data_IF_939949929295
#
_entry.id   IF_939949929295
#
_cell.length_a   1.000
_cell.length_b   1.000
_cell.length_c   1.000
_cell.angle_alpha   90.00
_cell.angle_beta   90.00
_cell.angle_gamma   90.00
#
_symmetry.space_group_name_H-M   'P 1'
#
loop_
_entity.id
_entity.type
_entity.pdbx_description
1 polymer ?
#
# COMPACT_ATOMS: atom_id res chain seq x y z
N UNK A 1 26.83 13.06 0.63
CA UNK A 1 25.85 12.19 -0.51
C UNK A 1 24.48 12.66 -0.13
N UNK A 2 24.07 13.51 -1.04
CA UNK A 2 22.44 13.86 -0.56
C UNK A 2 21.97 12.95 -1.85
N UNK A 3 20.90 12.15 -1.13
CA UNK A 3 20.38 11.25 -2.16
C UNK A 3 18.83 12.05 -2.68
N UNK A 4 18.69 12.63 -3.71
CA UNK A 4 17.78 12.77 -4.13
C UNK A 4 16.60 11.67 -4.29
N UNK A 5 16.07 11.85 -3.89
CA UNK A 5 14.59 10.33 -3.84
C UNK A 5 13.74 10.47 -5.33
N UNK A 6 13.59 9.45 -6.01
CA UNK A 6 13.05 9.06 -7.52
C UNK A 6 11.89 9.69 -7.48
N UNK A 7 12.14 10.84 -8.23
CA UNK A 7 10.36 11.36 -8.56
C UNK A 7 9.69 10.60 -9.80
N UNK A 8 10.31 9.64 -10.19
CA UNK A 8 9.10 8.86 -11.04
C UNK A 8 8.84 7.74 -10.73
N UNK A 9 7.70 6.86 -11.40
CA UNK A 9 6.76 5.65 -11.11
C UNK A 9 6.02 5.08 -10.35
N UNK A 10 5.91 3.96 -9.61
CA UNK A 10 5.22 3.62 -8.99
C UNK A 10 5.45 3.59 -7.22
N UNK A 11 6.84 3.49 -7.56
CA UNK A 11 7.21 3.98 -5.72
C UNK A 11 7.98 5.05 -5.41
N UNK A 12 7.78 6.20 -5.97
CA UNK A 12 7.94 7.65 -6.18
C UNK A 12 7.38 8.01 -4.95
N UNK A 13 6.40 7.52 -4.48
CA UNK A 13 5.16 8.02 -3.40
C UNK A 13 5.96 7.25 -1.89
N UNK A 14 6.55 6.16 -2.28
CA UNK A 14 6.84 5.42 -1.06
C UNK A 14 8.01 6.32 -0.48
N UNK A 15 9.07 6.36 -1.81
CA UNK A 15 10.61 6.94 -1.98
C UNK A 15 10.49 8.32 -1.07
N UNK A 16 10.20 8.50 0.34
CA UNK A 16 10.64 9.47 1.53
C UNK A 16 11.23 9.62 2.68
N UNK A 17 11.88 7.78 2.75
CA UNK A 17 12.25 7.58 3.46
C UNK A 17 14.15 7.76 2.83
N UNK A 18 14.87 8.08 3.80
CA UNK A 18 16.57 8.10 3.45
C UNK A 18 16.65 6.68 3.37
N UNK A 19 17.45 6.02 2.60
CA UNK A 19 18.57 5.09 2.21
C UNK A 19 19.15 5.11 3.40
N UNK A 20 18.97 3.28 3.93
CA UNK A 20 19.74 2.79 4.63
C UNK A 20 19.99 1.14 4.81
N UNK A 21 21.33 1.12 5.16
CA UNK A 21 22.10 -0.35 5.27
C UNK A 21 20.76 -1.61 5.80
N UNK A 22 20.57 -0.82 7.31
CA UNK A 22 19.63 -1.64 7.81
C UNK A 22 18.19 -1.44 7.92
N UNK A 23 17.14 -2.73 7.25
CA UNK A 23 15.71 -2.27 7.21
C UNK A 23 15.48 -1.53 8.48
N UNK A 24 14.08 -0.90 8.63
CA UNK A 24 13.65 -0.11 9.49
C UNK A 24 12.98 -0.55 10.53
N UNK A 25 13.25 -0.60 11.91
CA UNK A 25 12.72 -1.30 13.23
C UNK A 25 10.99 -1.86 12.82
N UNK A 26 10.28 -1.16 11.93
CA UNK A 26 8.87 -1.56 12.17
C UNK A 26 8.73 -2.47 10.97
N UNK A 27 9.80 -3.08 10.37
CA UNK A 27 9.67 -4.12 8.95
C UNK A 27 10.23 -5.70 10.06
N UNK A 28 10.64 -5.59 10.88
CA UNK A 28 11.07 -6.60 11.79
C UNK A 28 10.17 -7.33 12.74
N UNK A 29 9.15 -6.40 13.54
CA UNK A 29 7.93 -7.19 14.21
C UNK A 29 6.35 -7.56 13.24
N UNK A 30 7.12 -7.42 12.08
CA UNK A 30 5.50 -7.61 11.00
C UNK A 30 6.16 -9.35 10.67
N UNK A 31 4.67 -10.02 11.06
CA UNK A 31 4.72 -11.77 10.35
C UNK A 31 5.00 -11.10 8.62
N UNK A 32 5.76 -12.64 8.40
CA UNK A 32 6.50 -12.87 6.97
C UNK A 32 5.04 -12.18 5.57
N UNK A 33 4.34 -12.71 5.99
CA UNK A 33 2.83 -11.95 4.91
C UNK A 33 2.76 -10.95 4.48
N UNK A 34 2.45 -10.28 6.26
CA UNK A 34 2.22 -8.72 6.40
C UNK A 34 3.57 -7.90 5.71
N UNK A 35 4.82 -8.25 5.92
CA UNK A 35 5.64 -7.60 5.34
C UNK A 35 5.74 -7.67 4.04
N UNK A 36 5.44 -8.74 3.15
CA UNK A 36 5.26 -8.88 2.18
C UNK A 36 4.37 -8.10 1.52
N UNK A 37 2.94 -7.94 1.68
CA UNK A 37 2.04 -7.30 1.35
C UNK A 37 2.24 -5.33 1.64
N UNK A 38 2.64 -5.18 2.57
CA UNK A 38 3.09 -4.24 2.59
C UNK A 38 4.54 -3.35 2.02
N UNK A 39 5.36 -4.30 1.70
CA UNK A 39 6.18 -3.66 0.47
C UNK A 39 5.73 -4.02 -0.87
N UNK A 40 4.89 -4.78 -1.33
CA UNK A 40 4.25 -4.80 -2.82
C UNK A 40 2.76 -3.76 -2.54
N UNK A 41 2.63 -3.40 -1.72
CA UNK A 41 1.74 -1.62 -1.62
C UNK A 41 2.87 -0.84 -2.06
N UNK A 42 3.45 -0.67 -1.33
CA UNK A 42 4.59 0.39 -1.36
C UNK A 42 5.35 0.87 -2.84
N UNK A 43 5.30 -0.88 -3.27
CA UNK A 43 6.04 -0.50 -4.63
C UNK A 43 5.20 -0.57 -5.77
N UNK A 44 3.82 -0.61 -5.27
CA UNK A 44 2.66 -0.44 -6.35
C UNK A 44 2.94 -1.91 -7.25
N UNK A 45 3.58 -3.11 -6.75
CA UNK A 45 3.41 -4.51 -7.18
C UNK A 45 2.66 -5.53 -6.21
N UNK A 46 1.46 -4.76 -5.96
CA UNK A 46 0.31 -5.98 -5.49
C UNK A 46 -0.99 -6.24 -6.47
N UNK A 47 -1.67 -7.50 -5.26
CA UNK A 47 -2.50 -8.19 -5.91
C UNK A 47 -3.71 -6.50 -6.13
N UNK A 48 -3.39 -5.92 -7.11
CA UNK A 48 -4.55 -5.32 -7.41
C UNK A 48 -4.62 -4.56 -8.81
N UNK A 49 -5.81 -4.62 -9.58
CA UNK A 49 -6.42 -4.14 -10.84
C UNK A 49 -5.47 -3.52 -11.85
N UNK A 50 -4.63 -1.87 -11.05
CA UNK A 50 -3.68 -1.38 -12.01
C UNK A 50 -2.46 -2.87 -12.30
N UNK A 51 -2.19 -3.64 -11.59
CA UNK A 51 -0.65 -4.61 -11.77
C UNK A 51 -1.55 -5.36 -12.39
N UNK A 52 -2.44 -5.89 -12.39
CA UNK A 52 -2.71 -7.17 -13.26
C UNK A 52 -2.94 -6.34 -14.75
N UNK A 53 -3.78 -5.41 -15.18
CA UNK A 53 -3.43 -4.90 -15.78
C UNK A 53 -2.56 -4.72 -17.09
N UNK A 54 -1.09 -4.56 -15.90
CA UNK A 54 0.35 -3.91 -17.08
C UNK A 54 0.71 -5.59 -17.26
N UNK A 55 0.79 -6.82 -16.07
CA UNK A 55 1.68 -7.96 -16.05
C UNK A 55 0.73 -8.81 -16.09
N UNK A 56 -0.20 -9.25 -15.98
CA UNK A 56 -1.01 -10.48 -16.03
C UNK A 56 -2.47 -9.91 -16.33
N UNK A 57 -2.66 -9.76 -17.59
CA UNK A 57 -3.96 -8.79 -18.56
C UNK A 57 -5.19 -10.24 -18.65
N UNK A 58 -4.94 -11.27 -17.89
CA UNK A 58 -6.09 -12.54 -18.39
C UNK A 58 -7.04 -12.06 -16.45
N UNK A 59 -6.34 -11.24 -15.71
CA UNK A 59 -7.08 -11.58 -14.04
C UNK A 59 -7.63 -10.36 -14.37
N UNK A 60 -8.69 -10.00 -13.70
CA UNK A 60 -10.02 -8.89 -13.52
C UNK A 60 -9.37 -7.89 -12.79
N UNK A 61 -9.77 -6.74 -13.46
CA UNK A 61 -8.83 -5.32 -13.03
C UNK A 61 -9.87 -4.42 -12.34
N UNK A 62 -11.29 -4.53 -12.76
CA UNK A 62 -12.35 -4.15 -11.55
C UNK A 62 -11.97 -4.47 -9.88
N UNK A 63 -12.37 -3.41 -9.59
CA UNK A 63 -12.57 -3.75 -7.68
C UNK A 63 -13.94 -4.59 -7.88
N UNK A 64 -13.74 -5.57 -6.76
CA UNK A 64 -14.87 -6.08 -6.14
C UNK A 64 -16.14 -5.26 -5.50
N UNK A 65 -15.78 -4.06 -5.12
CA UNK A 65 -16.88 -3.10 -4.82
C UNK A 65 -17.22 -2.66 -6.05
N UNK A 66 -17.21 -2.79 -7.19
CA UNK A 66 -18.18 -2.21 -8.37
C UNK A 66 -17.44 -0.77 -8.59
N UNK A 67 -17.04 0.11 -7.69
CA UNK A 67 -16.42 1.43 -7.52
C UNK A 67 -15.17 1.85 -8.63
N UNK A 68 -14.27 1.21 -8.85
CA UNK A 68 -13.19 1.43 -9.53
C UNK A 68 -12.57 0.79 -10.79
N UNK A 69 -12.18 0.50 -11.62
CA UNK A 69 -11.59 -0.27 -13.04
C UNK A 69 -10.53 0.59 -13.45
N UNK A 70 -9.29 0.46 -13.54
CA UNK A 70 -8.83 -0.38 -12.67
C UNK A 70 -8.67 -0.34 -11.35
N UNK A 71 -8.94 -1.19 -10.52
CA UNK A 71 -8.36 -1.03 -9.00
C UNK A 71 -6.80 -0.76 -8.68
N UNK A 72 -6.83 0.47 -8.01
CA UNK A 72 -5.87 0.84 -7.62
C UNK A 72 -5.21 1.17 -6.19
N UNK A 73 -4.24 1.62 -5.57
CA UNK A 73 -3.94 1.57 -3.98
C UNK A 73 -4.26 3.30 -3.84
N UNK A 74 -4.70 3.89 -4.15
CA UNK A 74 -5.72 5.02 -3.66
C UNK A 74 -7.18 4.61 -3.49
N UNK A 75 -7.62 4.07 -4.17
CA UNK A 75 -8.46 3.18 -4.07
C UNK A 75 -8.84 2.53 -2.83
N UNK A 76 -8.44 1.36 -3.41
CA UNK A 76 -8.19 0.27 -1.99
C UNK A 76 -7.81 1.42 -0.51
N UNK A 77 -6.64 2.15 -0.25
CA UNK A 77 -6.76 2.99 0.83
C UNK A 77 -7.96 3.97 1.30
N UNK A 78 -7.87 4.94 0.42
CA UNK A 78 -9.11 6.20 -0.15
C UNK A 78 -10.34 5.86 0.09
N UNK A 79 -10.91 4.98 -0.24
CA UNK A 79 -12.84 4.97 -1.44
C UNK A 79 -13.24 3.76 -0.98
N UNK A 80 -12.23 3.00 -1.46
CA UNK A 80 -12.87 1.31 -1.72
C UNK A 80 -13.89 0.91 -0.20
N UNK A 81 -15.29 1.02 -0.74
CA UNK A 81 -16.43 0.60 0.21
C UNK A 81 -16.02 -0.74 1.69
N UNK A 82 -15.27 -1.59 0.50
CA UNK A 82 -15.12 -2.95 1.42
C UNK A 82 -13.83 -2.72 2.41
N UNK A 83 -13.19 -1.71 2.59
CA UNK A 83 -12.40 -1.64 3.27
C UNK A 83 -12.74 -0.12 4.39
N UNK A 84 -14.08 0.56 4.22
CA UNK A 84 -14.41 1.32 5.04
C UNK A 84 -14.29 1.37 6.53
N UNK A 85 -14.66 -0.08 7.21
CA UNK A 85 -14.75 -0.27 8.78
C UNK A 85 -13.34 -0.49 9.20
N UNK A 86 -12.25 -0.16 8.53
CA UNK A 86 -11.03 -0.23 8.80
C UNK A 86 -10.08 0.57 8.35
N UNK A 87 -10.70 1.54 7.97
CA UNK A 87 -10.02 2.80 7.46
C UNK A 87 -9.84 3.97 8.78
N UNK A 88 -9.99 3.74 9.76
CA UNK A 88 -9.71 4.44 10.83
C UNK A 88 -8.60 3.76 11.36
N UNK A 89 -7.85 2.64 11.14
CA UNK A 89 -6.70 2.84 11.17
C UNK A 89 -5.55 3.73 10.84
N UNK A 90 -6.11 3.94 9.54
CA UNK A 90 -5.00 4.84 9.02
C UNK A 90 -5.52 6.70 9.18
N UNK A 91 -6.36 6.76 9.58
CA UNK A 91 -7.03 8.02 9.61
C UNK A 91 -6.67 7.85 11.39
N UNK A 92 -6.30 7.60 11.85
CA UNK A 92 -6.02 7.93 13.75
C UNK A 92 -4.47 8.09 13.36
N UNK A 93 -3.42 7.60 12.38
CA UNK A 93 -2.40 7.87 12.31
C UNK A 93 -2.11 9.55 11.27
N UNK A 94 -2.51 9.02 10.03
CA UNK A 94 -2.91 9.82 8.90
C UNK A 94 -3.97 10.51 8.53
N UNK A 95 -4.51 11.35 8.98
CA UNK A 95 -6.21 11.86 9.00
C UNK A 95 -6.90 12.17 7.85
N UNK A 96 -5.74 12.56 6.80
CA UNK A 96 -5.98 13.45 5.46
C UNK A 96 -5.93 12.50 4.73
N UNK A 97 -5.88 10.45 5.03
CA UNK A 97 -5.30 9.65 4.33
C UNK A 97 -4.32 9.66 3.11
N UNK A 98 -3.27 11.30 3.13
CA UNK A 98 -2.17 10.83 2.34
C UNK A 98 -1.74 9.58 2.09
N UNK A 99 -2.01 9.42 0.75
CA UNK A 99 -1.07 8.37 -0.02
C UNK A 99 0.71 8.34 0.50
N UNK A 100 0.90 9.51 0.15
CA UNK A 100 2.79 9.32 0.26
C UNK A 100 2.73 9.32 1.61
N UNK A 101 2.28 9.60 2.60
CA UNK A 101 2.50 10.30 4.18
C UNK A 101 2.31 8.27 4.82
N UNK A 102 0.96 7.68 4.05
CA UNK A 102 1.12 6.48 4.35
C UNK A 102 1.76 5.34 4.14
N UNK A 103 2.26 5.50 2.72
CA UNK A 103 3.65 5.24 1.77
C UNK A 103 4.84 4.97 2.33
N UNK A 104 4.87 6.20 2.66
CA UNK A 104 6.49 6.67 2.59
C UNK A 104 7.10 7.53 4.25
N UNK A 105 5.94 7.31 5.54
CA UNK A 105 6.40 7.58 6.81
C UNK A 105 6.30 6.27 7.70
N UNK A 106 6.77 6.37 8.75
CA UNK A 106 7.30 5.55 8.91
C UNK A 106 6.11 4.98 10.43
N UNK A 107 5.50 5.92 10.81
CA UNK A 107 3.92 5.76 11.03
C UNK A 107 3.25 5.55 10.54
N UNK A 108 2.59 6.03 9.40
CA UNK A 108 1.92 5.55 8.17
C UNK A 108 2.24 4.04 7.66
N UNK A 109 3.41 3.76 7.47
CA UNK A 109 3.85 2.07 7.41
C UNK A 109 3.69 1.16 8.14
N UNK A 110 3.64 1.69 9.54
CA UNK A 110 2.77 1.07 10.78
C UNK A 110 1.71 0.86 10.48
N UNK A 111 0.67 2.17 10.26
CA UNK A 111 -0.92 1.93 10.27
C UNK A 111 -1.32 1.16 9.01
N UNK A 112 -0.42 1.48 7.86
CA UNK A 112 -0.90 0.35 6.56
C UNK A 112 -0.72 -1.09 7.06
N UNK A 113 0.19 -1.13 7.70
CA UNK A 113 0.73 -3.00 8.46
C UNK A 113 -0.57 -3.53 8.94
N UNK A 114 -0.82 -2.75 9.98
CA UNK A 114 -2.30 -2.91 10.98
C UNK A 114 -3.11 -2.95 10.08
N UNK A 115 -3.50 -2.26 9.01
CA UNK A 115 -4.72 -1.96 8.20
C UNK A 115 -4.66 -3.04 7.12
N UNK A 116 -3.63 -3.66 6.48
CA UNK A 116 -3.44 -4.96 5.72
C UNK A 116 -3.90 -6.19 6.82
N UNK A 117 -3.18 -6.13 7.66
CA UNK A 117 -3.46 -7.14 8.62
C UNK A 117 -5.05 -7.16 9.24
N UNK A 118 -5.62 -6.28 9.48
CA UNK A 118 -7.12 -6.61 9.54
C UNK A 118 -7.92 -6.51 8.68
N UNK A 119 -7.70 -5.84 7.57
CA UNK A 119 -8.72 -5.56 6.95
C UNK A 119 -8.76 -6.95 5.47
N UNK A 120 -7.47 -7.30 5.13
CA UNK A 120 -7.14 -8.46 4.15
C UNK A 120 -6.73 -7.91 2.90
N UNK A 121 -6.83 -6.28 3.27
CA UNK A 121 -6.38 -5.67 1.87
C UNK A 121 -5.11 -5.99 1.05
N UNK A 122 -5.00 -5.72 -0.63
CA UNK A 122 -3.91 -6.41 -1.28
C UNK A 122 -3.60 -7.64 -1.09
N UNK A 123 -4.79 -8.81 -0.63
CA UNK A 123 -4.54 -10.54 -1.01
C UNK A 123 -4.95 -10.65 -2.31
N UNK A 124 -4.58 -11.66 -2.87
CA UNK A 124 -4.97 -12.25 -3.56
C UNK A 124 -6.32 -12.78 -3.43
N UNK A 125 -7.24 -13.00 -3.64
CA UNK A 125 -8.59 -13.74 -3.73
C UNK A 125 -8.27 -14.52 -4.59
N UNK A 126 -7.71 -15.95 -4.00
CA UNK A 126 -8.29 -17.37 -4.72
C UNK A 126 -9.06 -17.61 -5.30
#
# INVERSE_FOLDING_TARGET
>A
MEWAGGTAGSFALADRCPPSTTPRPHFFKLPRRIFGLVTQARSGHAFMGKYYKRFVPSEETGCPCGEADPQTRKHIIQQCGLYREYRYILEEEVPDLNLADILGSDKGVRALAKFIAKSGAFKKTS
#
